data_IF_593372954644
#
_entry.id   IF_593372954644
#
_cell.length_a   1.000
_cell.length_b   1.000
_cell.length_c   1.000
_cell.angle_alpha   90.00
_cell.angle_beta   90.00
_cell.angle_gamma   90.00
#
_symmetry.space_group_name_H-M   'P 1'
#
loop_
_entity.id
_entity.type
_entity.pdbx_description
1 polymer ?
#
# COMPACT_ATOMS: atom_id res chain seq x y z
N UNK A 1 -10.13 21.06 33.80
CA UNK A 1 -9.90 19.37 33.69
C UNK A 1 -10.02 19.02 32.18
N UNK A 2 -8.18 19.12 31.62
CA UNK A 2 -8.57 18.36 30.31
C UNK A 2 -8.90 17.11 30.55
N UNK A 3 -10.10 16.71 29.56
CA UNK A 3 -9.90 15.29 29.36
C UNK A 3 -9.66 14.74 28.25
N UNK A 4 -8.19 14.57 28.68
CA UNK A 4 -7.20 14.00 27.36
C UNK A 4 -7.77 12.79 26.52
N UNK A 5 -8.91 13.18 25.75
CA UNK A 5 -9.02 11.99 24.35
C UNK A 5 -8.21 11.31 24.07
N UNK A 6 -8.04 9.91 24.64
CA UNK A 6 -6.85 8.96 24.40
C UNK A 6 -7.10 9.01 23.26
N UNK A 7 -6.02 8.32 22.35
CA UNK A 7 -5.44 7.59 21.46
C UNK A 7 -6.49 6.67 21.03
N UNK A 8 -7.00 5.72 21.77
CA UNK A 8 -7.39 4.39 21.84
C UNK A 8 -8.97 4.49 22.06
N UNK A 9 -9.31 5.46 22.67
CA UNK A 9 -10.73 5.96 22.45
C UNK A 9 -11.25 6.41 20.98
N UNK A 10 -10.20 7.47 20.39
CA UNK A 10 -10.74 8.30 18.95
C UNK A 10 -10.88 6.89 18.38
N UNK A 11 -9.88 6.12 18.08
CA UNK A 11 -10.03 4.85 17.46
C UNK A 11 -10.99 4.18 17.76
N UNK A 12 -11.28 3.46 18.60
CA UNK A 12 -12.50 2.87 18.77
C UNK A 12 -13.36 3.85 18.34
N UNK A 13 -14.02 5.05 18.56
CA UNK A 13 -14.88 5.28 18.37
C UNK A 13 -14.96 5.67 16.59
N UNK A 14 -13.87 5.94 15.73
CA UNK A 14 -13.54 5.94 14.54
C UNK A 14 -14.19 4.57 13.73
N UNK A 15 -13.39 3.24 14.14
CA UNK A 15 -13.66 1.98 14.15
C UNK A 15 -15.57 1.86 14.02
N UNK A 16 -16.30 2.37 15.08
CA UNK A 16 -17.38 1.95 15.52
C UNK A 16 -18.39 2.69 14.72
N UNK A 17 -17.60 3.52 13.76
CA UNK A 17 -18.56 4.57 13.19
C UNK A 17 -18.20 4.04 11.35
N UNK A 18 -17.34 3.62 11.69
CA UNK A 18 -17.20 3.41 10.11
C UNK A 18 -17.42 1.78 10.01
N UNK A 19 -17.59 1.01 10.53
CA UNK A 19 -18.22 -0.42 10.67
C UNK A 19 -19.95 -0.18 10.56
N UNK A 20 -20.43 0.94 11.42
CA UNK A 20 -21.82 1.19 11.28
C UNK A 20 -22.45 1.34 9.38
N UNK A 21 -21.17 2.45 9.10
CA UNK A 21 -21.88 2.78 7.72
C UNK A 21 -21.15 1.70 6.95
N UNK A 22 -20.32 1.15 7.21
CA UNK A 22 -20.26 -0.07 6.29
C UNK A 22 -21.01 -1.61 6.04
N UNK A 23 -21.27 -1.44 7.65
CA UNK A 23 -22.43 -2.58 7.64
C UNK A 23 -24.22 -2.75 7.58
N UNK A 24 -24.11 -1.09 7.19
CA UNK A 24 -25.79 -1.15 7.46
C UNK A 24 -26.42 -1.50 5.96
N UNK A 25 -26.19 -2.53 5.02
CA UNK A 25 -26.67 -3.10 3.80
C UNK A 25 -27.05 -4.61 4.56
N UNK A 26 -26.82 -5.00 6.33
CA UNK A 26 -27.90 -6.08 6.21
C UNK A 26 -28.44 -5.66 7.62
N UNK A 27 -30.16 -5.51 7.34
CA UNK A 27 -30.92 -5.09 8.89
C UNK A 27 -30.63 -6.53 10.27
N UNK A 28 -31.12 -5.27 10.95
CA UNK A 28 -31.35 -6.49 12.62
C UNK A 28 -32.50 -6.93 12.68
N UNK A 29 -31.94 -7.90 13.94
CA UNK A 29 -33.42 -7.95 14.73
C UNK A 29 -32.74 -8.73 16.20
N UNK A 30 -32.76 -7.84 17.46
CA UNK A 30 -33.06 -8.68 18.33
C UNK A 30 -32.02 -8.18 19.41
N UNK A 31 -32.60 -7.20 20.36
CA UNK A 31 -32.57 -7.18 21.99
C UNK A 31 -31.04 -7.03 23.15
N UNK A 32 -30.53 -6.04 23.75
CA UNK A 32 -30.89 -5.67 25.11
C UNK A 32 -29.64 -7.27 25.51
N UNK A 33 -28.40 -6.48 26.32
CA UNK A 33 -27.35 -6.68 27.19
C UNK A 33 -26.54 -7.71 27.16
N UNK A 34 -26.15 -7.43 25.80
CA UNK A 34 -24.76 -8.00 25.31
C UNK A 34 -23.55 -7.03 25.12
N UNK A 35 -22.18 -7.18 25.84
CA UNK A 35 -20.92 -6.74 25.39
C UNK A 35 -21.54 -6.89 23.75
N UNK A 36 -21.33 -5.90 23.36
CA UNK A 36 -21.20 -6.07 21.44
C UNK A 36 -20.14 -6.19 21.13
N UNK A 37 -20.22 -8.14 20.59
CA UNK A 37 -19.37 -8.99 19.95
C UNK A 37 -19.22 -7.91 19.09
N UNK A 38 -18.33 -7.32 18.98
CA UNK A 38 -17.43 -6.72 17.60
C UNK A 38 -17.27 -7.38 17.17
N UNK A 39 -17.80 -8.41 15.42
CA UNK A 39 -18.02 -8.99 14.42
C UNK A 39 -16.10 -8.70 14.06
N UNK A 40 -15.15 -8.79 14.47
CA UNK A 40 -13.93 -8.28 13.95
C UNK A 40 -13.71 -8.61 12.44
N UNK A 41 -14.13 -7.16 12.21
CA UNK A 41 -13.98 -7.01 10.37
C UNK A 41 -12.84 -7.34 10.52
N UNK A 42 -12.79 -8.38 9.44
CA UNK A 42 -11.30 -8.68 8.97
C UNK A 42 -11.22 -8.14 7.72
N UNK A 43 -10.38 -6.79 7.53
CA UNK A 43 -10.15 -5.98 6.64
C UNK A 43 -9.35 -7.14 5.21
N UNK A 44 -10.19 -7.22 4.18
CA UNK A 44 -9.73 -8.03 3.73
C UNK A 44 -8.10 -7.02 2.52
N UNK A 45 -7.26 -7.37 3.34
CA UNK A 45 -5.93 -6.76 2.89
C UNK A 45 -5.18 -7.51 1.83
N UNK A 46 -5.28 -6.76 0.55
CA UNK A 46 -4.29 -7.20 -0.92
C UNK A 46 -3.22 -7.06 -0.18
N UNK A 47 -2.20 -8.35 -0.36
CA UNK A 47 -0.78 -8.43 -0.47
C UNK A 47 -0.70 -8.19 -1.81
N UNK A 48 0.44 -7.52 -2.32
CA UNK A 48 1.21 -8.03 -3.51
C UNK A 48 2.52 -8.20 -3.39
N UNK A 49 3.49 -8.60 -4.10
CA UNK A 49 5.17 -8.94 -4.38
C UNK A 49 6.02 -8.23 -4.48
N UNK A 50 7.19 -7.85 -4.17
CA UNK A 50 7.84 -7.10 -4.71
C UNK A 50 8.95 -7.59 -4.99
N UNK A 51 9.52 -7.70 -6.53
CA UNK A 51 10.79 -8.59 -6.49
C UNK A 51 11.73 -7.12 -6.91
N UNK A 52 13.23 -7.45 -6.68
CA UNK A 52 14.00 -6.71 -7.03
C UNK A 52 13.97 -5.73 -8.11
N UNK A 53 13.68 -4.15 -7.50
CA UNK A 53 13.69 -3.15 -8.44
C UNK A 53 14.32 -1.92 -7.62
N UNK A 54 14.08 -0.72 -8.34
CA UNK A 54 15.12 0.48 -7.94
C UNK A 54 14.08 1.35 -8.58
N UNK A 55 14.25 2.59 -7.70
CA UNK A 55 13.98 3.68 -8.71
C UNK A 55 14.86 4.81 -8.72
N UNK A 56 15.21 5.17 -10.16
CA UNK A 56 15.71 6.51 -10.52
C UNK A 56 14.91 7.50 -10.51
N UNK A 57 16.22 8.46 -10.64
CA UNK A 57 16.21 9.96 -11.06
C UNK A 57 15.99 10.37 -12.74
N UNK A 58 15.41 11.57 -13.38
CA UNK A 58 15.07 11.56 -14.53
C UNK A 58 16.64 11.11 -15.11
N UNK A 59 17.71 12.36 -14.09
CA UNK A 59 19.44 12.63 -14.35
C UNK A 59 19.96 11.09 -14.56
N UNK A 60 19.34 9.93 -13.49
CA UNK A 60 19.56 8.66 -13.59
C UNK A 60 19.07 7.86 -15.62
N UNK A 61 18.23 8.62 -15.37
CA UNK A 61 17.57 7.55 -16.56
C UNK A 61 18.27 8.09 -17.72
N UNK A 62 18.53 9.13 -18.25
CA UNK A 62 19.16 9.82 -18.94
C UNK A 62 20.45 9.17 -19.28
N UNK A 63 21.60 9.29 -18.03
CA UNK A 63 23.03 8.49 -17.69
C UNK A 63 22.60 6.98 -18.36
N UNK A 64 21.48 6.43 -18.09
CA UNK A 64 21.25 4.98 -18.37
C UNK A 64 20.91 4.98 -19.46
N UNK A 65 20.07 5.26 -19.91
CA UNK A 65 19.14 5.29 -21.43
C UNK A 65 19.44 6.03 -22.25
N UNK A 66 19.90 7.08 -21.98
CA UNK A 66 19.54 8.51 -22.87
C UNK A 66 19.43 9.71 -22.75
N UNK A 67 20.09 10.64 -22.75
CA UNK A 67 19.38 11.83 -22.55
C UNK A 67 18.09 12.20 -23.07
N UNK A 68 16.89 12.93 -22.80
CA UNK A 68 15.70 12.87 -23.09
C UNK A 68 14.67 11.67 -23.00
N UNK A 69 14.98 10.14 -22.48
CA UNK A 69 14.75 9.14 -22.50
C UNK A 69 13.24 8.84 -21.50
N UNK A 70 12.40 8.68 -21.87
CA UNK A 70 11.11 8.34 -20.83
C UNK A 70 10.79 6.71 -20.97
N UNK A 71 10.69 6.53 -19.52
CA UNK A 71 10.15 5.28 -18.98
C UNK A 71 9.29 4.56 -19.40
N UNK A 72 9.33 3.33 -20.51
CA UNK A 72 8.29 2.45 -21.39
C UNK A 72 7.52 1.89 -20.12
N UNK A 73 5.75 2.40 -19.77
CA UNK A 73 5.06 1.45 -19.08
C UNK A 73 4.78 0.33 -19.59
N UNK A 74 5.74 -1.14 -18.73
CA UNK A 74 5.29 -2.72 -18.81
C UNK A 74 3.48 -2.53 -18.81
N UNK A 75 3.40 -2.57 -16.60
CA UNK A 75 2.58 -2.79 -16.68
C UNK A 75 2.10 -1.66 -14.97
N UNK A 76 0.92 -1.29 -15.07
CA UNK A 76 0.27 -0.47 -14.06
C UNK A 76 0.01 -1.37 -12.93
N UNK A 77 1.15 -0.35 -11.49
CA UNK A 77 0.91 -1.12 -9.89
C UNK A 77 -0.54 -0.99 -9.59
N UNK A 78 -0.52 -1.55 -8.30
CA UNK A 78 -1.79 -0.86 -7.50
C UNK A 78 -2.68 -0.02 -7.18
N UNK A 79 -1.19 0.68 -6.74
CA UNK A 79 -1.16 2.60 -6.83
C UNK A 79 -1.20 3.46 -8.01
N UNK A 80 -2.08 3.98 -8.41
CA UNK A 80 -2.82 4.27 -9.34
C UNK A 80 -1.84 5.57 -9.95
N UNK A 81 -0.48 5.96 -9.43
CA UNK A 81 0.61 6.94 -9.88
C UNK A 81 1.47 6.14 -10.31
N UNK A 82 1.33 4.42 -10.30
CA UNK A 82 3.01 4.09 -10.14
C UNK A 82 2.40 2.96 -11.30
N UNK A 83 3.87 2.39 -11.99
CA UNK A 83 4.16 1.47 -12.89
C UNK A 83 5.34 0.88 -12.91
N UNK A 84 5.80 -0.50 -13.65
CA UNK A 84 6.68 -1.35 -13.53
C UNK A 84 6.98 -0.93 -15.05
N UNK A 85 8.70 -0.78 -15.04
CA UNK A 85 8.84 -0.04 -16.52
C UNK A 85 9.43 -1.39 -16.94
N UNK A 86 9.31 -1.57 -18.40
CA UNK A 86 10.10 -2.45 -19.68
C UNK A 86 11.51 -2.46 -19.58
N UNK A 87 12.55 -1.15 -18.95
CA UNK A 87 13.85 -1.02 -18.83
C UNK A 87 14.08 -2.11 -17.34
N UNK A 88 15.40 -2.65 -17.70
CA UNK A 88 16.15 -3.03 -16.54
C UNK A 88 17.44 -2.46 -16.70
N UNK A 89 17.74 -2.48 -15.28
CA UNK A 89 19.50 -2.41 -15.11
C UNK A 89 20.10 -3.46 -14.11
N UNK A 90 21.40 -3.39 -14.14
CA UNK A 90 22.25 -4.30 -13.50
C UNK A 90 22.94 -3.54 -12.66
N UNK A 91 22.78 -4.22 -11.43
CA UNK A 91 23.60 -3.80 -10.59
C UNK A 91 24.86 -4.88 -10.21
N UNK A 92 25.88 -3.76 -10.17
CA UNK A 92 27.11 -4.29 -10.03
C UNK A 92 27.62 -4.23 -8.50
N UNK A 93 27.51 -5.15 -7.22
CA UNK A 93 28.04 -4.87 -6.26
C UNK A 93 29.94 -4.83 -6.18
N UNK A 94 30.19 -4.47 -4.94
CA UNK A 94 31.88 -4.15 -4.91
C UNK A 94 32.07 -5.79 -4.77
N UNK A 95 31.91 -6.47 -4.78
CA UNK A 95 32.29 -7.93 -4.77
C UNK A 95 32.32 -8.50 -6.72
N UNK A 96 32.23 -7.59 -7.46
CA UNK A 96 32.26 -7.90 -8.89
C UNK A 96 30.90 -8.88 -8.86
N UNK A 97 30.04 -9.17 -8.45
CA UNK A 97 28.55 -10.04 -8.24
C UNK A 97 27.50 -9.16 -9.13
N UNK A 98 27.06 -9.44 -10.07
CA UNK A 98 26.28 -8.29 -11.00
C UNK A 98 24.70 -9.37 -10.52
N UNK A 99 23.90 -8.72 -10.65
CA UNK A 99 22.30 -9.18 -10.54
C UNK A 99 21.86 -8.61 -11.43
N UNK A 100 21.51 -9.50 -12.60
CA UNK A 100 20.93 -8.47 -13.99
C UNK A 100 19.26 -8.58 -13.87
N UNK A 101 18.58 -7.68 -14.30
CA UNK A 101 17.14 -7.54 -15.13
C UNK A 101 16.68 -6.82 -13.46
N UNK A 102 17.30 -5.87 -12.63
CA UNK A 102 16.67 -5.41 -11.70
C UNK A 102 15.89 -4.57 -12.43
N UNK A 103 14.22 -4.38 -11.78
CA UNK A 103 13.75 -3.74 -12.45
C UNK A 103 13.66 -2.36 -12.14
#
# INVERSE_FOLDING_TARGET
>A
MSTLVTRDRVETLVRSIILKQLGTGSSANGNGNGHVAVQAYKPKVVVNISARHCHLTEADVDTLFGPGHQLTTMRRLYQDTDFAANETVAVVGTRQRMIPEVR
#
